data_IF_666457952458
#
_entry.id   IF_666457952458
#
_cell.length_a   1.000
_cell.length_b   1.000
_cell.length_c   1.000
_cell.angle_alpha   90.00
_cell.angle_beta   90.00
_cell.angle_gamma   90.00
#
_symmetry.space_group_name_H-M   'P 1'
#
loop_
_entity.id
_entity.type
_entity.pdbx_description
1 polymer ?
#
# COMPACT_ATOMS: atom_id res chain seq x y z
N UNK A 1 10.89 0.41 -37.57
CA UNK A 1 9.62 1.25 -37.60
C UNK A 1 9.09 1.17 -35.87
N UNK A 2 10.23 2.24 -35.34
CA UNK A 2 10.23 2.12 -33.80
C UNK A 2 8.85 2.60 -32.69
N UNK A 3 8.27 1.66 -32.02
CA UNK A 3 6.91 1.48 -31.01
C UNK A 3 6.66 2.85 -30.58
N UNK A 4 5.37 3.26 -30.64
CA UNK A 4 4.51 4.59 -30.61
C UNK A 4 4.20 4.11 -28.92
N UNK A 5 4.51 5.51 -28.37
CA UNK A 5 4.53 5.77 -26.64
C UNK A 5 3.16 5.33 -26.00
N UNK A 6 1.81 4.66 -26.74
CA UNK A 6 0.80 4.50 -26.78
C UNK A 6 0.55 2.92 -26.07
N UNK A 7 1.25 2.18 -25.86
CA UNK A 7 1.03 0.79 -25.48
C UNK A 7 1.53 0.77 -23.85
N UNK A 8 2.43 1.77 -23.47
CA UNK A 8 2.89 1.43 -22.07
C UNK A 8 1.73 2.05 -21.00
N UNK A 9 0.72 2.22 -21.69
CA UNK A 9 -0.72 1.94 -20.26
C UNK A 9 -1.07 0.61 -20.06
N UNK A 10 -0.87 -0.08 -21.24
CA UNK A 10 -1.96 -0.77 -21.37
C UNK A 10 -0.81 -2.77 -19.96
N UNK A 11 0.20 -2.08 -19.56
CA UNK A 11 0.88 -3.29 -19.39
C UNK A 11 0.87 -3.22 -18.02
N UNK A 12 0.29 -2.57 -17.16
CA UNK A 12 -0.30 -2.21 -15.77
C UNK A 12 -1.24 -3.53 -14.99
N UNK A 13 -2.34 -3.37 -16.09
CA UNK A 13 -3.24 -4.59 -15.95
C UNK A 13 -3.16 -5.95 -15.94
N UNK A 14 -1.85 -6.63 -16.08
CA UNK A 14 -1.49 -7.96 -15.87
C UNK A 14 -0.49 -8.45 -14.68
N UNK A 15 -0.64 -7.52 -13.46
CA UNK A 15 0.00 -8.30 -12.66
C UNK A 15 -1.08 -9.97 -12.04
N UNK A 16 -0.70 -10.36 -11.88
CA UNK A 16 -1.06 -11.95 -11.76
C UNK A 16 -1.97 -11.37 -10.55
N UNK A 17 -3.28 -12.14 -10.39
CA UNK A 17 -4.18 -11.97 -8.66
C UNK A 17 -3.60 -13.06 -7.70
N UNK A 18 -2.19 -12.53 -7.42
CA UNK A 18 -1.67 -13.75 -6.61
C UNK A 18 -1.13 -12.78 -5.34
N UNK A 19 -1.77 -11.86 -4.95
CA UNK A 19 -1.35 -10.89 -3.55
C UNK A 19 -2.49 -11.86 -2.16
N UNK A 20 -2.10 -12.77 -1.96
CA UNK A 20 -2.88 -13.11 -1.08
C UNK A 20 -2.76 -12.50 0.61
N UNK A 21 -3.82 -12.01 1.64
CA UNK A 21 -4.28 -11.43 2.38
C UNK A 21 -3.18 -12.24 3.50
N UNK A 22 -2.34 -10.89 4.21
CA UNK A 22 -1.36 -11.72 4.90
C UNK A 22 -2.05 -12.39 6.16
N UNK A 23 -3.40 -12.03 6.38
CA UNK A 23 -4.10 -13.01 7.80
C UNK A 23 -5.00 -13.80 7.30
N UNK A 24 -5.24 -14.09 6.09
CA UNK A 24 -6.46 -14.90 5.97
C UNK A 24 -5.69 -15.14 4.50
N UNK A 25 -6.85 -15.89 3.76
CA UNK A 25 -6.68 -16.65 2.34
C UNK A 25 -7.53 -16.17 1.17
N UNK A 26 -7.78 -14.73 1.23
CA UNK A 26 -8.20 -14.06 0.05
C UNK A 26 -7.49 -13.79 -0.93
N UNK A 27 -7.56 -13.46 -2.20
CA UNK A 27 -6.76 -13.06 -3.26
C UNK A 27 -7.07 -11.36 -3.24
N UNK A 28 -6.11 -10.51 -3.58
CA UNK A 28 -6.35 -9.30 -3.87
C UNK A 28 -5.97 -9.42 -5.22
N UNK A 29 -5.93 -7.95 -5.99
CA UNK A 29 -5.71 -7.51 -7.40
C UNK A 29 -4.27 -6.07 -6.83
N UNK A 30 -4.38 -5.68 -5.71
CA UNK A 30 -3.47 -4.56 -5.32
C UNK A 30 -3.03 -4.21 -4.21
N UNK A 31 -2.21 -4.06 -3.52
CA UNK A 31 -1.72 -3.72 -1.63
C UNK A 31 -2.81 -3.10 -1.26
N UNK A 32 -3.11 -1.84 -1.89
CA UNK A 32 -4.12 -1.05 -1.49
C UNK A 32 -5.20 -1.58 -0.68
N UNK A 33 -5.93 -3.09 -2.10
CA UNK A 33 -6.96 -3.47 -1.95
C UNK A 33 -7.47 -4.65 -0.55
N UNK A 34 -6.06 -5.05 -0.43
CA UNK A 34 -5.72 -5.80 0.40
C UNK A 34 -5.79 -5.13 1.97
N UNK A 35 -5.30 -4.11 1.75
CA UNK A 35 -5.49 -2.90 3.21
C UNK A 35 -6.94 -2.57 3.43
N UNK A 36 -7.57 -2.30 2.77
CA UNK A 36 -9.09 -2.43 2.48
C UNK A 36 -9.96 -2.96 3.97
N UNK A 37 -9.24 -4.23 3.08
CA UNK A 37 -9.74 -5.84 3.64
C UNK A 37 -9.42 -5.88 4.77
N UNK A 38 -8.21 -5.58 4.96
CA UNK A 38 -7.83 -5.51 6.71
C UNK A 38 -8.45 -4.12 7.36
N UNK A 39 -8.51 -3.10 7.15
CA UNK A 39 -9.13 -2.04 7.87
C UNK A 39 -10.43 -1.69 7.66
N UNK A 40 -10.94 -2.66 6.83
CA UNK A 40 -12.43 -2.68 7.45
C UNK A 40 -13.02 -3.78 8.43
N UNK A 41 -11.93 -4.31 8.42
CA UNK A 41 -12.26 -5.04 10.30
C UNK A 41 -13.22 -6.28 9.39
N UNK A 42 -13.12 -7.03 8.62
CA UNK A 42 -14.31 -7.76 7.75
C UNK A 42 -12.90 -9.06 7.63
N UNK A 43 -11.45 -8.66 8.21
CA UNK A 43 -10.40 -10.19 7.76
C UNK A 43 -11.02 -11.12 9.30
N UNK A 44 -11.17 -12.96 8.48
CA UNK A 44 -11.02 -13.86 9.44
C UNK A 44 -10.15 -13.45 10.77
N UNK A 45 -9.00 -13.33 10.83
CA UNK A 45 -7.51 -13.52 11.40
C UNK A 45 -8.52 -12.35 12.57
N UNK A 46 -9.24 -11.24 12.35
CA UNK A 46 -9.36 -10.22 13.52
C UNK A 46 -8.60 -9.16 13.28
N UNK A 47 -7.54 -8.63 12.71
CA UNK A 47 -7.14 -7.47 12.23
C UNK A 47 -7.86 -6.13 11.60
N UNK A 48 -7.73 -5.41 12.09
CA UNK A 48 -9.06 -4.31 11.53
C UNK A 48 -7.79 -2.99 11.15
N UNK A 49 -8.82 -1.67 11.51
CA UNK A 49 -7.69 -0.60 11.46
C UNK A 49 -6.66 0.14 12.48
N UNK A 50 -7.12 -0.44 13.69
CA UNK A 50 -6.54 0.12 14.71
C UNK A 50 -4.87 -0.57 14.91
N UNK A 51 -4.99 -1.69 14.14
CA UNK A 51 -4.09 -3.00 14.08
C UNK A 51 -2.88 -2.29 12.56
N UNK A 52 -3.78 -2.21 12.00
CA UNK A 52 -2.90 -1.11 10.76
C UNK A 52 -2.34 -0.48 11.05
N UNK A 53 -2.96 1.14 11.23
CA UNK A 53 -2.84 2.13 12.06
C UNK A 53 -1.51 2.24 12.74
N UNK A 54 -1.40 0.94 14.04
CA UNK A 54 -0.20 1.22 15.02
C UNK A 54 1.11 0.36 14.29
N UNK A 55 0.75 -0.33 13.19
CA UNK A 55 1.93 -1.26 12.52
C UNK A 55 2.77 -0.24 11.58
N UNK A 56 1.76 0.74 10.99
CA UNK A 56 2.23 2.00 10.08
C UNK A 56 3.16 2.63 11.40
N UNK A 57 2.55 2.82 12.07
CA UNK A 57 3.47 3.93 13.08
C UNK A 57 4.36 3.67 13.97
N UNK A 58 4.57 1.95 14.10
CA UNK A 58 5.36 1.39 14.42
C UNK A 58 6.61 1.52 13.41
N UNK A 59 6.65 1.45 12.21
CA UNK A 59 7.77 1.61 11.19
C UNK A 59 8.45 2.40 11.41
N UNK A 60 9.98 2.07 10.61
CA UNK A 60 10.73 3.07 11.47
C UNK A 60 11.01 4.12 10.35
N UNK A 61 10.41 4.10 9.67
CA UNK A 61 10.14 5.57 8.50
C UNK A 61 8.78 5.88 8.64
N UNK A 62 8.35 5.84 9.28
CA UNK A 62 6.58 6.75 9.91
C UNK A 62 7.02 8.11 9.38
N UNK A 63 7.49 8.76 10.12
CA UNK A 63 7.30 10.22 9.57
C UNK A 63 8.08 10.25 8.28
N UNK A 64 7.67 9.62 6.89
CA UNK A 64 8.28 9.97 5.94
C UNK A 64 6.81 10.07 5.13
N UNK A 65 5.64 9.19 5.86
CA UNK A 65 4.86 9.28 5.48
C UNK A 65 3.42 9.53 6.70
N UNK A 66 3.38 10.05 7.56
CA UNK A 66 3.05 10.21 8.82
C UNK A 66 2.87 11.80 9.28
N UNK A 67 2.05 12.62 9.54
CA UNK A 67 2.26 13.65 9.35
C UNK A 67 2.60 14.28 11.02
N UNK A 68 2.75 15.56 11.66
CA UNK A 68 2.63 15.75 12.42
C UNK A 68 1.13 15.47 13.46
N UNK A 69 0.09 15.69 12.38
CA UNK A 69 -1.17 15.57 13.26
C UNK A 69 -1.82 14.04 12.80
N UNK A 70 -1.11 13.22 12.80
CA UNK A 70 -0.90 11.71 12.63
C UNK A 70 -1.59 11.10 11.46
N UNK A 71 -1.51 11.67 10.69
CA UNK A 71 -2.47 12.01 9.39
C UNK A 71 -1.30 11.17 8.28
N UNK A 72 -1.85 10.07 7.56
CA UNK A 72 -1.36 9.49 5.97
C UNK A 72 -0.78 10.81 5.26
N UNK A 73 0.21 11.07 5.01
CA UNK A 73 0.42 11.82 3.41
C UNK A 73 1.30 10.93 2.45
N UNK A 74 1.18 11.48 0.96
CA UNK A 74 2.47 11.05 0.56
C UNK A 74 3.78 12.17 -0.08
N UNK A 75 5.03 11.17 0.59
CA UNK A 75 6.23 11.77 0.12
C UNK A 75 6.58 12.12 -0.44
N UNK A 76 6.03 12.43 -1.93
CA UNK A 76 6.30 12.59 -3.38
C UNK A 76 5.75 14.07 -3.75
N UNK A 77 4.60 13.56 -3.22
CA UNK A 77 3.86 15.20 -3.37
C UNK A 77 2.86 15.28 -2.50
N UNK A 78 3.05 15.40 -1.35
CA UNK A 78 2.29 16.05 -0.39
C UNK A 78 0.79 15.89 0.30
N UNK A 79 0.47 14.72 -0.66
CA UNK A 79 -1.45 14.49 -1.06
C UNK A 79 -1.71 14.14 0.62
N UNK A 80 -2.32 14.64 0.93
CA UNK A 80 -3.24 14.20 1.94
C UNK A 80 -3.94 12.66 1.37
N UNK A 81 -3.68 11.88 2.52
CA UNK A 81 -5.07 10.31 2.58
C UNK A 81 -5.24 10.17 4.30
N UNK A 82 -6.54 10.09 4.11
CA UNK A 82 -7.27 9.76 5.24
C UNK A 82 -7.55 8.40 5.91
N UNK A 83 -6.70 7.41 5.21
CA UNK A 83 -6.27 5.60 5.57
C UNK A 83 -4.96 5.52 5.04
N UNK A 84 -4.53 4.23 5.45
CA UNK A 84 -3.61 3.68 4.86
C UNK A 84 -3.83 3.42 3.51
N UNK A 85 -4.56 2.46 3.33
CA UNK A 85 -5.40 1.98 1.95
C UNK A 85 -5.31 3.44 0.71
N UNK A 86 -5.85 4.28 1.57
CA UNK A 86 -5.63 5.45 0.23
C UNK A 86 -4.60 5.94 0.18
N UNK A 87 -3.64 5.75 1.01
CA UNK A 87 -2.05 6.09 0.53
C UNK A 87 -1.85 5.14 -0.47
N UNK A 88 -1.51 3.78 -0.34
CA UNK A 88 -1.45 2.95 -1.38
C UNK A 88 -2.57 3.17 -2.52
N UNK A 89 -3.56 3.33 -2.58
CA UNK A 89 -4.18 3.11 -4.07
C UNK A 89 -3.43 4.66 -4.45
N UNK A 90 -3.09 5.43 -3.82
CA UNK A 90 -2.82 7.01 -4.54
C UNK A 90 -1.28 6.25 -5.63
N UNK A 91 -0.95 5.99 -4.78
CA UNK A 91 1.13 5.42 -5.55
C UNK A 91 0.90 4.78 -6.35
N UNK A 92 -0.12 3.72 -6.60
CA UNK A 92 -0.13 2.77 -7.33
C UNK A 92 -1.46 2.92 -8.67
N UNK A 93 -2.27 4.12 -8.28
CA UNK A 93 -3.04 4.79 -9.33
C UNK A 93 -1.56 6.40 -10.52
N UNK A 94 -0.57 6.59 -9.75
CA UNK A 94 0.09 7.97 -9.96
C UNK A 94 1.44 7.54 -10.10
N UNK A 95 1.53 7.39 -11.33
CA UNK A 95 3.12 7.39 -12.11
C UNK A 95 3.94 8.39 -11.56
N UNK A 96 3.72 9.43 -10.94
CA UNK A 96 4.53 10.28 -10.25
C UNK A 96 5.04 9.87 -8.87
N UNK A 97 4.40 8.98 -8.28
CA UNK A 97 4.49 8.61 -6.47
C UNK A 97 4.68 6.71 -6.82
N UNK A 98 4.64 5.99 -8.04
CA UNK A 98 4.81 4.96 -7.79
C UNK A 98 5.93 4.50 -7.89
N UNK A 99 7.28 5.01 -7.82
CA UNK A 99 8.67 4.38 -7.18
C UNK A 99 8.77 4.49 -5.87
N UNK A 100 7.83 5.13 -4.85
CA UNK A 100 7.78 4.85 -3.21
C UNK A 100 7.74 3.70 -3.39
N UNK A 101 7.40 2.75 -3.88
CA UNK A 101 6.85 1.31 -3.62
C UNK A 101 7.99 0.50 -4.14
N UNK A 102 9.21 1.24 -4.69
CA UNK A 102 10.56 0.07 -5.16
C UNK A 102 11.56 0.01 -4.14
N UNK A 103 12.04 -0.93 -4.28
CA UNK A 103 13.17 -1.60 -3.18
C UNK A 103 14.01 -0.18 -2.62
N UNK A 104 13.84 -0.14 -1.18
CA UNK A 104 14.63 0.98 -0.40
C UNK A 104 14.08 2.00 0.01
N UNK A 105 12.38 2.13 -1.08
CA UNK A 105 12.00 3.26 -0.68
C UNK A 105 10.83 3.22 0.79
N UNK A 106 10.15 4.25 1.63
CA UNK A 106 9.92 4.22 2.74
C UNK A 106 8.12 3.41 2.53
N UNK A 107 7.70 3.10 1.72
CA UNK A 107 6.46 2.42 0.99
C UNK A 107 6.76 0.93 1.05
N UNK A 108 7.92 0.25 0.41
CA UNK A 108 8.10 -0.62 0.53
C UNK A 108 8.56 -0.97 1.55
N UNK A 109 9.02 -0.61 2.52
CA UNK A 109 9.77 -1.04 3.57
C UNK A 109 8.89 -1.30 4.53
N UNK A 110 7.70 -0.34 4.39
CA UNK A 110 6.27 -0.17 5.40
C UNK A 110 5.49 -1.21 4.71
N UNK A 111 5.29 -1.83 3.56
CA UNK A 111 4.61 -2.76 3.00
C UNK A 111 5.04 -4.25 3.57
N UNK A 112 6.75 -4.32 3.76
CA UNK A 112 7.76 -5.35 4.00
C UNK A 112 6.92 -5.44 5.39
N UNK A 113 7.12 -4.81 6.38
CA UNK A 113 7.27 -4.40 7.74
C UNK A 113 5.38 -4.88 8.29
N UNK A 114 4.76 -4.22 7.30
CA UNK A 114 3.25 -5.02 7.48
C UNK A 114 2.91 -6.62 7.21
N UNK A 115 3.56 -6.84 6.35
CA UNK A 115 3.83 -8.03 5.78
C UNK A 115 4.00 -9.33 6.97
N UNK A 116 5.13 -8.66 7.41
CA UNK A 116 5.68 -9.75 8.73
C UNK A 116 5.15 -9.61 9.87
N UNK A 117 4.20 -8.74 10.15
CA UNK A 117 3.75 -8.50 11.46
C UNK A 117 2.03 -8.62 11.62
N UNK A 118 1.43 -8.87 10.27
CA UNK A 118 0.31 -9.21 10.24
C UNK A 118 0.09 -10.49 10.64
N UNK A 119 -0.43 -11.27 11.64
CA UNK A 119 -0.68 -12.66 12.09
C UNK A 119 -1.72 -13.39 11.01
N UNK A 120 -1.49 -14.72 10.84
CA UNK A 120 -2.24 -15.71 10.20
C UNK A 120 -2.72 -16.37 10.96
#
# INVERSE_FOLDING_TARGET
MPLTVLDLQHQQRHQARNLQCYGCYQNFKSFSGMLIHLESGSCPSGTDIDDINRLARECYQSREYIDRDGDYICPGCDKFCSKLSGLFQHVEDSLGCSYLTEDGQCLAELEYYISWNVQR
#
